data_IF_399021807954
#
_entry.id   IF_399021807954
#
_cell.length_a   1.000
_cell.length_b   1.000
_cell.length_c   1.000
_cell.angle_alpha   90.00
_cell.angle_beta   90.00
_cell.angle_gamma   90.00
#
_symmetry.space_group_name_H-M   'P 1'
#
loop_
_entity.id
_entity.type
_entity.pdbx_description
1 polymer ?
#
# COMPACT_ATOMS: atom_id res chain seq x y z
N UNK A 1 -9.82 -44.23 -12.41
CA UNK A 1 -9.11 -43.08 -12.88
C UNK A 1 -10.43 -42.09 -12.83
N UNK A 2 -10.72 -41.41 -12.12
CA UNK A 2 -11.79 -40.09 -12.27
C UNK A 2 -11.48 -38.91 -13.16
N UNK A 3 -12.69 -38.65 -13.75
CA UNK A 3 -12.58 -37.88 -14.75
C UNK A 3 -12.00 -36.52 -14.63
N UNK A 4 -11.32 -35.66 -15.09
CA UNK A 4 -11.62 -34.34 -14.75
C UNK A 4 -12.42 -33.07 -14.60
N UNK A 5 -13.57 -33.43 -14.64
CA UNK A 5 -14.85 -32.93 -14.47
C UNK A 5 -15.09 -32.75 -13.17
N UNK A 6 -14.92 -33.91 -12.14
CA UNK A 6 -15.69 -34.00 -10.72
C UNK A 6 -14.11 -33.90 -9.91
N UNK A 7 -13.06 -33.32 -9.96
CA UNK A 7 -12.25 -32.65 -9.24
C UNK A 7 -12.97 -31.05 -8.11
N UNK A 8 -13.58 -31.15 -7.22
CA UNK A 8 -13.77 -30.09 -6.35
C UNK A 8 -13.05 -29.13 -6.70
N UNK A 9 -11.51 -29.00 -7.23
CA UNK A 9 -11.09 -27.90 -6.70
C UNK A 9 -10.70 -27.76 -8.41
N UNK A 10 -11.17 -28.43 -9.31
CA UNK A 10 -10.71 -27.59 -10.59
C UNK A 10 -10.92 -26.25 -11.38
N UNK A 11 -11.93 -26.09 -10.45
CA UNK A 11 -12.33 -24.45 -11.35
C UNK A 11 -10.94 -23.76 -10.09
N UNK A 12 -10.82 -24.13 -8.60
CA UNK A 12 -10.22 -22.69 -7.70
C UNK A 12 -8.46 -23.40 -8.45
N UNK A 13 -8.08 -24.35 -8.77
CA UNK A 13 -6.82 -24.78 -9.47
C UNK A 13 -6.53 -24.05 -11.30
N UNK A 14 -7.74 -23.78 -11.99
CA UNK A 14 -7.89 -22.70 -13.18
C UNK A 14 -7.87 -21.62 -12.85
N UNK A 15 -8.47 -20.74 -11.78
CA UNK A 15 -8.09 -19.57 -11.19
C UNK A 15 -6.66 -18.97 -10.79
N UNK A 16 -6.36 -20.02 -9.76
CA UNK A 16 -4.76 -20.10 -9.39
C UNK A 16 -4.00 -19.94 -10.34
N UNK A 17 -3.74 -20.81 -11.72
CA UNK A 17 -3.28 -20.69 -13.04
C UNK A 17 -3.32 -19.30 -13.95
N UNK A 18 -4.62 -19.13 -13.86
CA UNK A 18 -4.67 -17.67 -14.21
C UNK A 18 -4.08 -16.53 -13.34
N UNK A 19 -3.79 -16.80 -12.16
CA UNK A 19 -3.35 -15.42 -11.52
C UNK A 19 -1.55 -15.80 -11.70
N UNK A 20 -1.45 -16.69 -11.66
CA UNK A 20 0.23 -16.90 -11.48
C UNK A 20 0.74 -16.56 -12.44
N UNK A 21 0.23 -16.56 -14.13
CA UNK A 21 0.42 -15.96 -15.48
C UNK A 21 0.83 -14.81 -15.24
N UNK A 22 -0.22 -13.88 -14.19
CA UNK A 22 -0.52 -12.28 -14.75
C UNK A 22 0.42 -12.05 -13.57
N UNK A 23 1.23 -11.87 -12.52
CA UNK A 23 1.72 -11.41 -11.15
C UNK A 23 3.30 -12.17 -10.87
N UNK A 24 4.21 -11.73 -10.43
CA UNK A 24 5.18 -12.02 -10.00
C UNK A 24 5.17 -12.39 -8.42
N UNK A 25 4.01 -13.43 -8.11
CA UNK A 25 3.65 -13.68 -6.79
C UNK A 25 4.97 -14.46 -6.04
N UNK A 26 5.30 -13.87 -5.27
CA UNK A 26 6.73 -14.16 -4.38
C UNK A 26 6.26 -15.13 -3.21
N UNK A 27 5.19 -14.87 -2.36
CA UNK A 27 4.76 -15.78 -1.59
C UNK A 27 3.55 -16.31 -1.40
N UNK A 28 3.60 -17.38 -0.37
CA UNK A 28 2.06 -17.72 0.19
C UNK A 28 1.33 -16.75 0.41
N UNK A 29 1.90 -15.63 1.31
CA UNK A 29 1.09 -14.17 2.03
C UNK A 29 0.46 -13.41 1.24
N UNK A 30 1.64 -13.32 -0.19
CA UNK A 30 0.97 -12.86 -1.52
C UNK A 30 -0.14 -13.18 -2.04
N UNK A 31 -0.45 -14.67 -2.42
CA UNK A 31 -1.14 -15.25 -2.58
C UNK A 31 -2.62 -15.50 -1.78
N UNK A 32 -2.60 -15.16 0.10
CA UNK A 32 -3.64 -15.25 0.51
C UNK A 32 -3.77 -13.92 0.53
N UNK A 33 -2.83 -12.77 0.57
CA UNK A 33 -3.83 -10.96 0.87
C UNK A 33 -4.64 -11.20 -0.90
N UNK A 34 -3.96 -11.79 -1.60
CA UNK A 34 -4.89 -11.52 -2.76
C UNK A 34 -6.36 -12.19 -2.87
N UNK A 35 -6.09 -13.83 -2.80
CA UNK A 35 -7.16 -14.36 -2.49
C UNK A 35 -8.45 -13.40 -1.66
N UNK A 36 -7.86 -13.11 -0.11
CA UNK A 36 -8.88 -12.66 0.34
C UNK A 36 -9.25 -10.87 0.24
N UNK A 37 -8.66 -10.30 -0.79
CA UNK A 37 -8.31 -8.90 -1.22
C UNK A 37 -10.31 -8.85 -1.66
N UNK A 38 -11.09 -7.42 -1.16
CA UNK A 38 -12.45 -7.41 -1.46
C UNK A 38 -12.39 -7.13 -2.72
N UNK A 39 -13.54 -7.57 -3.52
CA UNK A 39 -13.45 -7.23 -5.14
C UNK A 39 -13.72 -5.66 -5.10
N UNK A 40 -12.88 -5.49 -6.67
CA UNK A 40 -13.38 -3.57 -7.03
C UNK A 40 -14.89 -3.41 -7.21
N UNK A 41 -15.57 -2.47 -6.35
CA UNK A 41 -16.71 -1.88 -7.32
C UNK A 41 -17.11 -1.97 -8.46
N UNK A 42 -18.15 -2.88 -8.87
CA UNK A 42 -18.50 -2.91 -10.40
C UNK A 42 -19.24 -1.35 -11.08
N UNK A 43 -18.41 -1.21 -11.95
CA UNK A 43 -18.23 -0.10 -12.81
C UNK A 43 -19.36 0.25 -13.45
N UNK A 44 -20.59 -0.68 -13.48
CA UNK A 44 -21.67 -0.66 -14.33
C UNK A 44 -22.86 -0.82 -13.46
N UNK A 45 -22.72 -0.89 -12.15
CA UNK A 45 -23.66 -1.38 -10.86
C UNK A 45 -24.88 -0.46 -10.89
N UNK A 46 -24.29 0.94 -11.27
CA UNK A 46 -25.51 2.30 -11.28
C UNK A 46 -25.67 2.45 -12.65
N UNK A 47 -25.74 1.43 -13.99
CA UNK A 47 -26.54 2.39 -15.12
C UNK A 47 -27.38 1.85 -15.22
N UNK A 48 -28.76 2.87 -15.32
CA UNK A 48 -29.35 2.78 -16.08
C UNK A 48 -29.86 2.26 -17.39
N UNK A 49 -30.45 1.76 -17.42
CA UNK A 49 -31.04 0.84 -18.69
C UNK A 49 -32.05 1.27 -19.79
N UNK A 50 -32.03 2.20 -20.57
CA UNK A 50 -33.23 2.53 -21.65
C UNK A 50 -33.95 1.64 -22.08
N UNK A 51 -32.81 0.69 -22.84
CA UNK A 51 -33.50 0.12 -24.06
C UNK A 51 -33.05 0.19 -25.36
N UNK A 52 -32.52 1.99 -25.34
CA UNK A 52 -32.10 2.18 -26.34
C UNK A 52 -30.69 1.93 -26.47
N UNK A 53 -29.88 1.04 -28.09
CA UNK A 53 -28.78 0.96 -27.69
C UNK A 53 -27.69 1.66 -27.53
N UNK A 54 -27.55 3.00 -28.10
CA UNK A 54 -27.11 3.95 -28.20
C UNK A 54 -27.01 5.13 -27.04
N UNK A 55 -27.65 5.18 -25.96
CA UNK A 55 -27.89 5.88 -25.19
C UNK A 55 -27.62 4.77 -23.79
N UNK A 56 -27.80 3.66 -23.95
CA UNK A 56 -26.93 2.44 -23.08
C UNK A 56 -25.58 2.78 -23.25
N UNK A 57 -25.16 2.84 -24.42
CA UNK A 57 -24.03 2.41 -24.35
C UNK A 57 -22.94 3.73 -24.06
N UNK A 58 -23.71 4.33 -24.74
CA UNK A 58 -22.82 5.78 -23.82
C UNK A 58 -23.10 6.05 -21.94
N UNK A 59 -23.71 5.57 -22.03
CA UNK A 59 -23.79 5.31 -20.33
C UNK A 59 -22.88 4.92 -20.13
N UNK A 60 -22.68 3.25 -20.23
CA UNK A 60 -21.92 2.65 -20.06
C UNK A 60 -20.00 3.30 -20.11
N UNK A 61 -20.23 3.74 -21.24
CA UNK A 61 -18.81 4.34 -21.27
C UNK A 61 -18.41 5.43 -20.45
N UNK A 62 -19.45 5.93 -20.21
CA UNK A 62 -19.13 6.92 -19.32
C UNK A 62 -18.80 6.79 -18.13
N UNK A 63 -19.55 5.47 -17.60
CA UNK A 63 -19.54 5.08 -15.81
C UNK A 63 -18.04 4.41 -16.19
N UNK A 64 -17.54 3.39 -17.05
CA UNK A 64 -16.35 3.02 -17.49
C UNK A 64 -15.13 3.95 -17.12
N UNK A 65 -15.46 5.32 -17.83
CA UNK A 65 -14.17 5.95 -17.56
C UNK A 65 -14.24 6.65 -15.97
N UNK A 66 -15.22 6.99 -16.06
CA UNK A 66 -15.29 7.31 -14.38
C UNK A 66 -14.57 6.47 -13.78
N UNK A 67 -15.31 5.05 -13.83
CA UNK A 67 -14.54 3.93 -12.60
C UNK A 67 -12.80 4.13 -12.93
N UNK A 68 -12.32 4.32 -14.00
CA UNK A 68 -11.01 4.27 -14.37
C UNK A 68 -10.36 5.55 -13.64
N UNK A 69 -10.72 6.83 -14.04
CA UNK A 69 -10.42 8.08 -13.50
C UNK A 69 -10.06 7.96 -11.42
N UNK A 70 -12.08 7.38 -10.99
CA UNK A 70 -11.50 7.03 -9.76
C UNK A 70 -10.12 6.04 -8.95
N UNK A 71 -10.49 5.35 -9.97
CA UNK A 71 -9.30 4.00 -9.65
C UNK A 71 -7.96 4.53 -9.30
N UNK A 72 -7.93 5.36 -10.46
CA UNK A 72 -5.85 6.20 -10.88
C UNK A 72 -6.54 7.58 -9.22
N UNK A 73 -7.05 7.77 -9.15
CA UNK A 73 -6.55 9.05 -8.30
C UNK A 73 -6.75 8.07 -6.87
N UNK A 74 -7.43 7.07 -6.46
CA UNK A 74 -7.49 6.37 -5.69
C UNK A 74 -5.93 5.33 -5.14
N UNK A 75 -5.41 4.95 -5.91
CA UNK A 75 -4.08 4.69 -6.36
C UNK A 75 -2.98 5.77 -6.21
N UNK A 76 -3.08 6.79 -6.77
CA UNK A 76 -2.69 7.54 -6.56
C UNK A 76 -2.85 8.47 -5.55
N UNK A 77 -3.44 8.75 -4.58
CA UNK A 77 -4.00 8.86 -3.10
C UNK A 77 -2.97 7.80 -2.24
N UNK A 78 -3.06 6.63 -2.55
CA UNK A 78 -2.56 5.52 -1.67
C UNK A 78 -0.95 5.90 -1.73
N UNK A 79 -0.38 5.79 -3.12
CA UNK A 79 0.81 6.57 -3.39
C UNK A 79 1.49 7.57 -2.84
N UNK A 80 0.73 8.85 -2.74
CA UNK A 80 1.12 9.66 -2.23
C UNK A 80 0.76 9.52 -0.26
N UNK A 81 0.28 8.93 0.24
CA UNK A 81 -0.23 8.37 1.61
C UNK A 81 1.19 7.10 1.59
N UNK A 82 1.62 6.64 0.70
CA UNK A 82 3.11 5.80 0.86
C UNK A 82 4.08 6.54 0.51
N UNK A 83 4.23 8.00 0.05
CA UNK A 83 5.69 8.67 -0.25
C UNK A 83 5.81 9.51 0.58
N UNK A 84 4.65 10.41 1.35
CA UNK A 84 4.72 11.49 2.49
C UNK A 84 5.58 10.56 3.80
N UNK A 85 6.89 10.83 3.28
CA UNK A 85 7.67 10.43 4.08
C UNK A 85 8.13 12.00 4.90
N UNK A 86 7.24 13.49 5.15
CA UNK A 86 7.73 14.58 4.88
C UNK A 86 9.07 15.39 5.55
N UNK A 87 9.46 14.01 6.92
CA UNK A 87 10.54 14.38 7.46
C UNK A 87 11.25 13.38 8.36
N UNK A 88 11.96 13.05 7.80
CA UNK A 88 12.95 11.83 8.45
C UNK A 88 14.74 12.50 8.15
N UNK A 89 15.29 11.86 9.09
CA UNK A 89 16.74 12.16 9.03
C UNK A 89 17.26 10.48 9.24
N UNK A 90 18.28 10.44 8.54
CA UNK A 90 18.95 9.16 8.56
C UNK A 90 20.74 9.51 9.03
N UNK A 91 21.40 8.47 9.76
CA UNK A 91 22.71 8.66 9.95
C UNK A 91 23.09 7.13 9.57
N UNK A 92 24.18 7.35 8.84
CA UNK A 92 24.89 6.22 8.15
C UNK A 92 25.91 5.97 8.52
N UNK A 93 26.30 4.47 8.78
CA UNK A 93 27.65 4.14 9.32
C UNK A 93 28.51 2.81 8.45
N UNK A 94 29.63 3.22 8.64
CA UNK A 94 30.56 2.14 7.52
C UNK A 94 30.21 0.80 8.27
N UNK A 95 30.10 0.61 9.64
CA UNK A 95 30.46 -0.84 10.02
C UNK A 95 28.76 -0.71 10.91
N UNK A 96 28.18 -1.79 11.36
CA UNK A 96 27.25 -2.37 12.62
C UNK A 96 27.97 -2.09 13.57
N UNK A 97 29.26 -2.24 14.11
CA UNK A 97 29.30 -2.18 15.12
C UNK A 97 29.54 -0.78 15.72
N UNK A 98 29.81 0.15 14.78
CA UNK A 98 30.02 1.89 14.86
C UNK A 98 28.43 2.59 14.87
N UNK A 99 27.62 1.94 14.47
CA UNK A 99 26.09 1.88 14.33
C UNK A 99 25.43 1.68 16.24
N UNK A 100 26.25 0.56 16.86
CA UNK A 100 25.34 0.33 18.02
C UNK A 100 26.31 0.83 18.59
N UNK A 101 28.10 1.14 18.72
CA UNK A 101 28.51 1.99 20.08
C UNK A 101 28.16 3.66 20.27
N UNK A 102 27.47 4.06 18.74
CA UNK A 102 26.81 5.30 18.93
C UNK A 102 25.65 5.29 19.55
N UNK A 103 24.80 4.44 19.21
CA UNK A 103 23.06 4.35 19.87
C UNK A 103 23.39 4.80 20.94
N UNK A 104 24.58 3.20 21.40
CA UNK A 104 24.58 3.36 23.30
C UNK A 104 25.54 3.91 24.13
N UNK A 105 26.16 4.75 23.16
CA UNK A 105 27.03 5.90 23.79
C UNK A 105 25.82 7.50 24.01
N UNK A 106 25.08 7.68 23.00
CA UNK A 106 23.68 8.56 23.08
C UNK A 106 22.39 7.93 23.32
N UNK A 107 22.76 6.78 24.53
CA UNK A 107 21.35 6.28 25.56
C UNK A 107 20.19 6.38 24.20
N UNK A 108 20.41 6.09 22.93
CA UNK A 108 19.24 6.01 22.53
C UNK A 108 19.03 4.50 22.04
N UNK A 109 19.71 3.45 22.54
CA UNK A 109 18.60 1.99 22.38
C UNK A 109 18.03 1.51 22.75
N UNK A 110 17.24 2.56 24.37
CA UNK A 110 16.01 2.22 24.79
C UNK A 110 14.62 3.25 24.29
N UNK A 111 15.09 3.52 22.95
CA UNK A 111 13.84 3.96 22.32
C UNK A 111 13.79 3.39 20.94
N UNK A 112 14.97 3.11 20.15
CA UNK A 112 14.94 1.83 19.11
C UNK A 112 16.32 1.69 18.69
N UNK A 113 16.08 1.15 17.01
CA UNK A 113 17.81 0.90 16.18
C UNK A 113 17.98 1.39 15.01
N UNK A 114 16.04 1.93 14.57
CA UNK A 114 16.35 2.45 12.95
C UNK A 114 15.51 3.71 12.97
N UNK A 115 14.18 3.39 13.50
CA UNK A 115 13.03 4.81 13.46
C UNK A 115 12.98 4.98 14.79
N UNK A 116 13.33 5.90 14.89
CA UNK A 116 13.25 6.86 16.33
C UNK A 116 12.21 7.76 16.36
N UNK A 117 11.37 8.28 17.68
CA UNK A 117 10.41 9.31 17.72
C UNK A 117 11.65 10.23 17.80
N UNK A 118 11.59 11.68 16.82
CA UNK A 118 12.66 12.98 16.78
C UNK A 118 12.29 13.58 18.33
N UNK A 119 11.31 13.60 19.25
CA UNK A 119 11.19 14.46 19.71
C UNK A 119 11.62 13.80 21.30
N UNK A 120 11.42 12.10 21.18
CA UNK A 120 11.93 11.62 22.11
C UNK A 120 13.51 11.38 22.31
N UNK A 121 14.08 11.36 20.92
CA UNK A 121 15.48 11.58 20.60
C UNK A 121 15.91 12.64 21.23
N UNK A 122 15.48 13.92 20.90
CA UNK A 122 16.16 14.87 21.15
C UNK A 122 16.21 15.38 22.63
N UNK A 123 14.85 14.77 23.14
CA UNK A 123 14.70 14.77 24.69
C UNK A 123 15.76 14.07 25.34
N UNK A 124 16.46 12.96 25.14
CA UNK A 124 17.58 11.81 25.39
C UNK A 124 18.90 12.87 24.71
N UNK A 125 18.87 13.25 23.80
CA UNK A 125 20.52 14.11 23.63
C UNK A 125 20.42 15.19 24.37
N UNK A 126 19.12 15.81 24.58
CA UNK A 126 19.62 17.33 25.68
C UNK A 126 19.22 18.63 24.57
N UNK A 127 18.62 18.48 23.67
CA UNK A 127 18.37 19.23 21.99
C UNK A 127 17.30 19.99 22.08
N UNK A 128 17.20 21.15 22.39
CA UNK A 128 15.98 22.03 22.75
C UNK A 128 15.51 22.07 21.07
N UNK A 129 14.20 21.71 21.65
CA UNK A 129 12.86 21.78 20.47
C UNK A 129 12.17 22.71 20.27
N UNK A 130 12.30 23.20 18.85
CA UNK A 130 10.90 24.77 18.83
C UNK A 130 10.04 23.83 19.17
N UNK A 131 9.24 25.47 19.76
CA UNK A 131 7.62 24.84 20.73
C UNK A 131 6.97 25.39 19.69
N UNK A 132 5.20 24.47 19.63
CA UNK A 132 4.35 24.60 18.82
C UNK A 132 3.62 25.80 18.38
N UNK A 133 4.16 26.77 18.80
CA UNK A 133 4.07 27.92 18.65
C UNK A 133 5.01 28.74 17.60
N UNK A 134 6.11 28.14 17.26
CA UNK A 134 7.09 28.37 16.84
C UNK A 134 6.45 28.21 15.09
N UNK A 135 5.61 28.09 14.55
CA UNK A 135 5.26 27.60 13.44
C UNK A 135 5.37 28.52 12.34
N UNK A 136 6.64 28.95 11.57
CA UNK A 136 6.57 29.70 10.58
C UNK A 136 6.97 28.84 9.35
N UNK A 137 5.32 29.23 8.41
CA UNK A 137 6.27 29.82 6.73
C UNK A 137 7.49 28.96 6.42
N UNK A 138 7.11 27.73 5.76
CA UNK A 138 8.09 27.12 4.39
C UNK A 138 6.98 27.64 3.51
#
# INVERSE_FOLDING_TARGET
>A
MTSPADDPNAALLAQLQAAASVTAVSSNDDVLAFLNAEPDPDPLADVDYTGDEETDARAELDALHRGFRERTAREAERLLLATESEYWFCVCFRTRKDKEAFLGAAGLIAIGDKYLDGYATAKLLGVAMPSTDDTERG
#
